data_IF_691690359245
#
_entry.id   IF_691690359245
#
_cell.length_a   1.000
_cell.length_b   1.000
_cell.length_c   1.000
_cell.angle_alpha   90.00
_cell.angle_beta   90.00
_cell.angle_gamma   90.00
#
_symmetry.space_group_name_H-M   'P 1'
#
loop_
_entity.id
_entity.type
_entity.pdbx_description
1 polymer ?
#
# COMPACT_ATOMS: atom_id res chain seq x y z
N UNK A 1 13.98 46.01 44.65
CA UNK A 1 13.32 47.70 43.93
C UNK A 1 13.23 47.47 42.73
N UNK A 2 11.78 47.76 42.45
CA UNK A 2 11.18 46.93 40.58
C UNK A 2 10.81 45.70 40.75
N UNK A 3 9.26 45.59 41.70
CA UNK A 3 8.10 46.09 41.35
C UNK A 3 7.45 45.74 40.06
N UNK A 4 6.74 44.34 39.93
CA UNK A 4 5.45 44.33 38.88
C UNK A 4 4.31 43.47 39.78
N UNK A 5 3.27 44.35 39.72
CA UNK A 5 1.62 45.21 40.09
C UNK A 5 0.88 44.06 39.47
N UNK A 6 -0.09 43.96 41.26
CA UNK A 6 -1.07 42.99 41.02
C UNK A 6 -1.84 43.20 40.24
N UNK A 7 -2.98 42.57 39.50
CA UNK A 7 -4.00 42.73 39.18
C UNK A 7 -5.70 41.99 39.85
N UNK A 8 -6.15 42.56 40.25
CA UNK A 8 -6.72 42.16 41.15
C UNK A 8 -8.40 42.46 40.78
N UNK A 9 -9.64 41.82 41.24
CA UNK A 9 -11.07 41.74 41.01
C UNK A 9 -11.96 41.25 39.48
N UNK A 10 -12.85 40.73 40.04
CA UNK A 10 -14.08 40.29 40.02
C UNK A 10 -14.91 41.83 39.96
N UNK A 11 -15.66 41.26 39.00
CA UNK A 11 -17.10 42.16 39.06
C UNK A 11 -18.23 40.56 38.46
N UNK A 12 -19.69 40.85 38.73
CA UNK A 12 -19.85 39.83 38.98
C UNK A 12 -21.52 40.11 37.72
N UNK A 13 -22.43 38.67 37.92
CA UNK A 13 -23.78 39.04 37.50
C UNK A 13 -24.22 39.41 36.13
N UNK A 14 -24.76 38.72 35.59
CA UNK A 14 -26.33 38.41 35.53
C UNK A 14 -26.75 37.56 33.96
N UNK A 15 -28.22 37.54 34.35
CA UNK A 15 -28.74 36.41 33.20
C UNK A 15 -29.04 36.86 32.48
N UNK A 16 -30.08 36.17 31.16
CA UNK A 16 -30.62 36.85 30.34
C UNK A 16 -30.99 35.46 29.32
N UNK A 17 -32.24 34.80 29.26
CA UNK A 17 -32.70 33.89 28.32
C UNK A 17 -32.86 34.46 27.04
N UNK A 18 -32.12 34.14 26.30
CA UNK A 18 -32.87 34.74 24.73
C UNK A 18 -33.80 33.35 23.91
N UNK A 19 -35.05 33.63 24.01
CA UNK A 19 -35.98 32.68 23.20
C UNK A 19 -35.84 33.45 22.25
N UNK A 20 -35.48 32.05 21.08
CA UNK A 20 -36.58 32.97 19.20
C UNK A 20 -37.70 31.92 18.98
N UNK A 21 -38.54 32.49 18.89
CA UNK A 21 -39.92 32.08 18.72
C UNK A 21 -40.39 32.03 16.82
N UNK A 22 -40.08 31.44 16.65
CA UNK A 22 -41.35 30.89 15.61
C UNK A 22 -40.99 31.27 14.01
N UNK A 23 -40.74 30.57 12.59
CA UNK A 23 -41.71 31.01 12.01
C UNK A 23 -42.31 29.38 11.50
N UNK A 24 -43.77 29.21 11.80
CA UNK A 24 -44.67 28.30 11.00
C UNK A 24 -44.52 28.39 9.59
N UNK A 25 -43.97 26.65 8.62
CA UNK A 25 -44.75 26.56 7.85
C UNK A 25 -45.38 25.16 7.72
N UNK A 26 -46.45 25.28 7.76
CA UNK A 26 -47.42 24.19 8.13
C UNK A 26 -47.63 23.78 6.45
N UNK A 27 -47.05 22.25 6.70
CA UNK A 27 -47.11 21.38 5.53
C UNK A 27 -47.66 20.14 5.66
N UNK A 28 -48.93 20.08 6.24
CA UNK A 28 -49.83 18.68 6.59
C UNK A 28 -49.12 17.58 5.39
N UNK A 29 -49.23 16.68 5.76
CA UNK A 29 -48.81 15.48 4.92
C UNK A 29 -49.93 14.23 4.94
N UNK A 30 -50.13 13.84 3.97
CA UNK A 30 -51.53 12.87 4.41
C UNK A 30 -50.84 11.61 5.26
N UNK A 31 -51.88 11.28 5.95
CA UNK A 31 -51.51 10.19 7.18
C UNK A 31 -52.12 9.41 6.41
N UNK A 32 -51.21 8.33 5.27
CA UNK A 32 -51.77 6.82 4.76
C UNK A 32 -51.54 6.31 5.84
N UNK A 33 -53.66 5.41 6.18
CA UNK A 33 -53.52 4.72 6.91
C UNK A 33 -52.84 3.11 6.05
N UNK A 34 -52.26 2.01 6.85
CA UNK A 34 -51.80 0.85 6.70
C UNK A 34 -52.97 -0.02 6.12
N UNK A 35 -52.84 -0.68 4.58
CA UNK A 35 -53.06 -1.24 3.59
C UNK A 35 -52.63 -2.63 4.40
N UNK A 36 -53.60 -3.76 4.61
CA UNK A 36 -52.73 -4.90 4.61
C UNK A 36 -51.91 -5.49 3.82
N UNK A 37 -50.89 -5.90 3.46
CA UNK A 37 -50.16 -6.46 2.49
C UNK A 37 -50.56 -8.50 2.75
N UNK A 38 -50.83 -8.87 1.50
CA UNK A 38 -50.75 -10.48 1.22
C UNK A 38 -49.97 -11.11 1.86
N UNK A 39 -49.80 -12.13 2.29
CA UNK A 39 -48.70 -13.22 2.62
C UNK A 39 -48.07 -13.38 1.25
N UNK A 40 -47.27 -13.22 0.66
CA UNK A 40 -46.21 -14.17 -0.08
C UNK A 40 -45.35 -14.37 1.47
N UNK A 41 -44.62 -15.89 0.77
CA UNK A 41 -43.49 -16.38 1.58
C UNK A 41 -43.02 -15.56 0.66
N UNK A 42 -42.05 -14.66 1.34
CA UNK A 42 -40.82 -14.21 1.09
C UNK A 42 -39.62 -15.65 1.49
N UNK A 43 -39.22 -16.44 0.35
CA UNK A 43 -38.08 -17.68 0.55
C UNK A 43 -37.11 -16.61 0.89
N UNK A 44 -36.70 -17.03 2.67
CA UNK A 44 -35.46 -16.47 2.81
C UNK A 44 -34.31 -17.05 2.28
N UNK A 45 -33.60 -16.53 1.22
CA UNK A 45 -32.62 -17.28 0.75
C UNK A 45 -31.44 -17.04 2.00
N UNK A 46 -31.35 -17.85 2.49
CA UNK A 46 -30.25 -18.06 3.61
C UNK A 46 -28.80 -18.21 2.53
N UNK A 47 -28.04 -17.25 3.33
CA UNK A 47 -26.54 -17.55 1.99
C UNK A 47 -25.81 -18.51 2.50
N UNK A 48 -26.15 -19.77 2.84
CA UNK A 48 -25.30 -20.91 2.93
C UNK A 48 -24.27 -20.68 1.87
N UNK A 49 -23.28 -20.11 1.84
CA UNK A 49 -22.00 -19.82 1.09
C UNK A 49 -21.35 -21.36 1.71
N UNK A 50 -22.16 -22.54 1.29
CA UNK A 50 -21.24 -23.70 1.57
C UNK A 50 -20.03 -23.57 0.25
N UNK A 51 -19.10 -22.97 0.42
CA UNK A 51 -18.22 -22.93 -0.67
C UNK A 51 -17.90 -24.16 -0.74
N UNK A 52 -17.89 -24.60 -1.92
CA UNK A 52 -17.64 -26.02 -2.58
C UNK A 52 -16.28 -26.28 -2.28
N UNK A 53 -16.01 -27.57 -1.75
CA UNK A 53 -15.05 -27.93 -1.55
C UNK A 53 -14.04 -28.58 -2.47
N UNK A 54 -14.50 -29.14 -3.25
CA UNK A 54 -14.25 -29.87 -4.71
C UNK A 54 -13.47 -28.59 -5.83
N UNK A 55 -14.37 -27.42 -5.60
CA UNK A 55 -14.31 -26.06 -6.05
C UNK A 55 -12.86 -25.77 -5.87
N UNK A 56 -12.80 -25.42 -4.10
CA UNK A 56 -11.94 -24.58 -3.45
C UNK A 56 -9.99 -25.47 -3.59
N UNK A 57 -10.71 -27.25 -3.78
CA UNK A 57 -9.35 -28.24 -4.35
C UNK A 57 -9.19 -27.76 -5.28
N UNK A 58 -9.95 -27.57 -6.65
CA UNK A 58 -9.27 -27.46 -7.96
C UNK A 58 -8.54 -25.90 -7.85
N UNK A 59 -9.20 -25.09 -7.43
CA UNK A 59 -8.09 -23.78 -7.32
C UNK A 59 -7.04 -23.74 -6.64
N UNK A 60 -6.42 -24.44 -5.34
CA UNK A 60 -5.16 -24.68 -4.88
C UNK A 60 -4.55 -25.42 -5.71
N UNK A 61 -4.96 -26.73 -6.66
CA UNK A 61 -4.47 -27.34 -7.20
C UNK A 61 -3.95 -26.23 -8.56
N UNK A 62 -4.82 -25.97 -9.13
CA UNK A 62 -4.51 -24.52 -10.70
C UNK A 62 -3.50 -23.56 -9.68
N UNK A 63 -3.74 -23.03 -8.58
CA UNK A 63 -2.48 -22.12 -8.02
C UNK A 63 -1.19 -22.73 -7.74
N UNK A 64 -0.84 -24.43 -7.60
CA UNK A 64 0.18 -24.60 -7.08
C UNK A 64 1.13 -24.97 -8.72
N UNK A 65 0.54 -24.49 -9.39
CA UNK A 65 1.24 -25.04 -10.66
C UNK A 65 1.61 -23.60 -11.57
N UNK A 66 1.08 -22.40 -11.44
CA UNK A 66 1.38 -21.55 -11.65
C UNK A 66 2.61 -20.83 -11.21
N UNK A 67 3.92 -20.30 -12.01
CA UNK A 67 5.40 -19.48 -11.30
C UNK A 67 4.28 -18.40 -11.37
N UNK A 68 5.30 -17.71 -10.26
CA UNK A 68 4.87 -16.27 -9.90
C UNK A 68 5.14 -15.22 -11.25
N UNK A 69 4.83 -14.20 -12.06
CA UNK A 69 5.61 -13.64 -12.61
C UNK A 69 6.38 -12.85 -12.21
N UNK A 70 7.50 -12.71 -13.39
CA UNK A 70 8.83 -12.40 -13.50
C UNK A 70 8.62 -10.71 -12.77
N UNK A 71 9.56 -10.41 -12.47
CA UNK A 71 10.05 -8.44 -11.95
C UNK A 71 10.17 -8.16 -12.63
N UNK A 72 10.64 -8.51 -14.17
CA UNK A 72 10.29 -7.54 -15.23
C UNK A 72 9.33 -7.62 -16.06
N UNK A 73 8.43 -7.96 -15.30
CA UNK A 73 6.97 -7.87 -16.03
C UNK A 73 5.96 -8.15 -15.01
N UNK A 74 5.84 -7.92 -13.71
CA UNK A 74 4.90 -7.27 -13.06
C UNK A 74 4.56 -6.29 -12.87
N UNK A 75 5.25 -4.96 -13.56
CA UNK A 75 4.86 -3.75 -13.75
C UNK A 75 4.26 -3.12 -14.67
N UNK A 76 4.65 -4.57 -16.22
CA UNK A 76 4.56 -3.80 -17.64
C UNK A 76 5.49 -3.15 -18.14
N UNK A 77 6.69 -2.25 -17.14
CA UNK A 77 7.65 -1.84 -17.62
C UNK A 77 8.36 -2.28 -19.36
N UNK A 78 8.78 -1.71 -20.12
CA UNK A 78 9.75 -1.82 -21.28
C UNK A 78 10.80 -2.29 -20.45
N UNK A 79 11.71 -4.08 -20.70
CA UNK A 79 13.22 -3.86 -20.35
C UNK A 79 14.08 -2.83 -20.17
N UNK A 80 14.75 -2.87 -19.00
CA UNK A 80 15.95 -1.91 -18.60
C UNK A 80 16.91 -2.29 -19.96
N UNK A 81 16.87 -1.42 -20.71
CA UNK A 81 18.60 -0.68 -21.89
C UNK A 81 19.97 -0.57 -20.43
N UNK A 82 20.80 -1.31 -20.39
CA UNK A 82 21.71 -1.41 -19.54
C UNK A 82 22.82 -1.06 -20.26
N UNK A 83 22.47 -0.38 -20.93
CA UNK A 83 23.60 0.23 -22.35
C UNK A 83 23.22 1.41 -22.99
N UNK A 84 23.75 2.46 -22.40
CA UNK A 84 23.26 3.44 -23.24
C UNK A 84 24.28 4.13 -24.04
N UNK A 85 24.32 4.41 -25.14
CA UNK A 85 25.33 4.94 -26.39
C UNK A 85 24.81 6.90 -25.88
N UNK A 86 25.50 7.40 -25.20
CA UNK A 86 25.53 9.29 -25.28
C UNK A 86 26.23 9.16 -25.88
N UNK A 87 26.04 10.84 -26.60
CA UNK A 87 27.36 11.40 -27.20
C UNK A 87 28.42 11.63 -26.50
N UNK A 88 28.80 10.99 -25.32
CA UNK A 88 29.96 11.12 -24.36
C UNK A 88 30.45 9.41 -24.66
N UNK A 89 30.03 8.67 -25.26
CA UNK A 89 30.19 7.53 -25.57
C UNK A 89 29.52 5.96 -24.89
N UNK A 90 29.69 5.41 -25.00
CA UNK A 90 28.57 3.64 -24.39
C UNK A 90 29.45 4.16 -23.06
N UNK A 91 28.11 4.36 -22.37
CA UNK A 91 28.36 4.00 -20.72
C UNK A 91 27.45 2.47 -20.53
N UNK A 92 28.22 2.18 -19.85
CA UNK A 92 27.63 -0.01 -18.90
C UNK A 92 27.61 0.20 -17.53
N UNK A 93 26.64 0.14 -16.93
CA UNK A 93 26.45 0.12 -15.75
C UNK A 93 27.36 -0.87 -15.04
N UNK A 94 28.22 -0.54 -14.16
CA UNK A 94 29.66 -1.13 -13.18
C UNK A 94 29.22 -2.02 -12.61
N UNK A 95 29.23 -2.97 -12.08
CA UNK A 95 28.91 -4.47 -10.99
C UNK A 95 29.84 -3.59 -9.69
N UNK A 96 29.09 -3.04 -9.03
CA UNK A 96 29.51 -2.93 -7.48
C UNK A 96 30.28 -3.93 -6.66
N UNK A 97 31.11 -4.17 -6.32
CA UNK A 97 31.38 -5.83 -5.58
C UNK A 97 30.54 -6.26 -4.49
N UNK A 98 29.68 -7.16 -4.87
CA UNK A 98 28.83 -7.80 -4.36
C UNK A 98 28.59 -7.93 -2.38
N UNK A 99 29.76 -8.28 -2.00
CA UNK A 99 30.26 -8.92 -0.56
C UNK A 99 29.92 -7.70 0.33
N UNK A 100 30.25 -6.52 -0.19
CA UNK A 100 30.31 -5.54 1.09
C UNK A 100 29.85 -4.27 0.59
N UNK A 101 28.08 -4.69 -0.27
CA UNK A 101 28.03 -3.62 -0.87
C UNK A 101 25.79 -3.50 0.03
N UNK A 102 25.85 -2.69 0.38
CA UNK A 102 24.40 -2.51 1.37
C UNK A 102 23.69 -1.96 -0.17
N UNK A 103 22.76 -3.07 -0.47
CA UNK A 103 21.07 -2.41 -1.79
C UNK A 103 20.22 -1.26 -1.22
N UNK A 104 20.48 -1.77 0.09
CA UNK A 104 19.74 -0.31 1.07
C UNK A 104 19.37 1.31 -0.02
N UNK A 105 20.80 1.74 0.32
CA UNK A 105 20.62 3.24 0.75
C UNK A 105 20.31 3.18 -1.57
N UNK A 106 21.04 2.39 -2.41
CA UNK A 106 19.88 2.72 -3.23
C UNK A 106 18.61 2.44 -3.88
N UNK A 107 18.52 1.67 -2.75
CA UNK A 107 16.94 1.30 -3.46
C UNK A 107 15.81 2.34 -2.79
N UNK A 108 16.40 2.98 -1.53
CA UNK A 108 15.58 3.68 -0.54
C UNK A 108 15.43 5.13 -2.03
N UNK A 109 16.83 5.27 -2.10
CA UNK A 109 16.88 6.73 -3.09
C UNK A 109 16.31 6.60 -4.43
N UNK A 110 15.84 5.02 -5.09
CA UNK A 110 14.94 5.02 -6.20
C UNK A 110 13.57 5.27 -5.88
N UNK A 111 12.90 4.62 -4.49
CA UNK A 111 11.84 5.02 -3.97
C UNK A 111 11.38 6.32 -3.80
N UNK A 112 12.38 7.01 -3.10
CA UNK A 112 12.55 8.54 -3.01
C UNK A 112 11.96 9.33 -3.90
N UNK A 113 13.05 9.08 -5.32
CA UNK A 113 12.79 9.52 -6.36
C UNK A 113 11.51 9.35 -7.06
N UNK A 114 10.94 7.61 -6.61
CA UNK A 114 9.46 8.03 -7.63
C UNK A 114 8.57 8.26 -6.67
N UNK A 115 8.23 8.35 -5.21
CA UNK A 115 7.78 9.32 -4.70
C UNK A 115 7.50 10.45 -4.73
N UNK A 116 8.19 11.01 -5.19
CA UNK A 116 8.09 12.33 -5.54
C UNK A 116 7.99 12.98 -6.77
N UNK A 117 8.28 11.72 -7.83
CA UNK A 117 7.75 11.96 -9.15
C UNK A 117 6.51 11.41 -9.17
N UNK A 118 5.69 10.61 -8.19
CA UNK A 118 4.22 10.56 -8.04
C UNK A 118 3.54 11.88 -7.43
N UNK A 119 4.55 12.34 -6.87
CA UNK A 119 3.63 13.54 -5.82
C UNK A 119 3.66 14.92 -7.16
N UNK A 120 4.29 14.74 -7.67
CA UNK A 120 4.87 15.54 -8.85
C UNK A 120 4.33 15.46 -9.90
N UNK A 121 3.66 14.12 -9.94
CA UNK A 121 2.99 13.61 -11.33
C UNK A 121 4.10 13.35 -12.82
N UNK A 122 4.64 13.38 -12.50
CA UNK A 122 6.03 13.14 -13.21
C UNK A 122 6.24 11.96 -14.24
N UNK A 123 5.27 11.07 -14.79
CA UNK A 123 5.47 9.83 -15.62
C UNK A 123 6.54 9.28 -15.79
N UNK A 124 7.64 9.69 -16.62
CA UNK A 124 8.53 9.87 -16.63
C UNK A 124 9.82 9.05 -15.76
N UNK A 125 9.64 10.13 -14.79
CA UNK A 125 10.67 9.96 -13.91
C UNK A 125 10.04 8.45 -13.07
N UNK A 126 8.63 8.47 -12.70
CA UNK A 126 8.39 7.47 -12.03
C UNK A 126 8.81 5.57 -12.64
N UNK A 127 8.74 6.26 -13.94
CA UNK A 127 9.15 5.02 -15.08
C UNK A 127 10.86 4.77 -14.46
N UNK A 128 11.32 5.32 -14.98
CA UNK A 128 12.96 5.72 -14.54
C UNK A 128 13.25 4.60 -12.93
N UNK A 129 12.54 5.60 -12.36
CA UNK A 129 12.83 5.35 -10.73
C UNK A 129 12.36 3.80 -10.90
N UNK A 130 11.15 2.93 -10.72
CA UNK A 130 10.35 1.46 -11.05
C UNK A 130 11.77 1.09 -11.54
N UNK A 131 12.42 1.24 -12.95
CA UNK A 131 13.73 0.54 -13.48
C UNK A 131 14.32 0.40 -13.00
N UNK A 132 14.85 1.57 -11.72
CA UNK A 132 15.88 1.13 -11.59
C UNK A 132 16.12 0.72 -10.57
N UNK A 133 14.50 0.52 -9.56
CA UNK A 133 14.13 -0.66 -8.25
C UNK A 133 14.15 -1.98 -8.79
N UNK A 134 13.89 -2.05 -10.07
CA UNK A 134 13.47 -3.62 -10.90
C UNK A 134 15.14 -3.89 -10.37
N UNK A 135 16.26 -3.26 -11.30
CA UNK A 135 18.11 -3.76 -11.65
C UNK A 135 18.48 -3.98 -10.18
N UNK A 136 18.25 -2.88 -9.17
CA UNK A 136 18.83 -2.95 -7.89
C UNK A 136 18.35 -4.36 -7.11
N UNK A 137 16.94 -4.28 -7.33
CA UNK A 137 16.42 -5.74 -6.57
C UNK A 137 16.60 -7.04 -7.46
N UNK A 138 17.02 -7.63 -8.36
CA UNK A 138 18.03 -8.18 -9.41
C UNK A 138 19.09 -8.76 -8.81
N UNK A 139 20.06 -7.69 -8.09
CA UNK A 139 21.17 -7.72 -7.79
C UNK A 139 21.52 -8.09 -6.53
N UNK A 140 19.90 -8.06 -5.78
CA UNK A 140 20.14 -8.55 -4.30
C UNK A 140 20.11 -9.90 -3.78
N UNK A 141 21.13 -10.58 -3.20
CA UNK A 141 21.06 -11.46 -2.59
C UNK A 141 20.39 -11.89 -1.53
N UNK A 142 19.29 -12.41 -1.15
CA UNK A 142 18.51 -12.25 -0.04
C UNK A 142 19.06 -13.36 0.69
N UNK A 143 20.58 -14.04 0.57
CA UNK A 143 21.56 -15.08 1.34
C UNK A 143 22.40 -14.57 1.90
N UNK A 144 22.11 -13.03 1.46
CA UNK A 144 23.04 -12.13 2.45
C UNK A 144 22.67 -11.97 4.06
N UNK A 145 23.94 -11.37 4.97
CA UNK A 145 23.30 -11.29 6.48
C UNK A 145 22.50 -10.58 7.09
N UNK A 146 22.27 -9.50 6.15
CA UNK A 146 21.10 -8.37 6.35
C UNK A 146 20.51 -7.65 5.27
N UNK A 147 20.34 -8.32 4.63
CA UNK A 147 19.55 -8.81 3.18
C UNK A 147 17.93 -8.34 3.77
N UNK A 148 17.57 -9.59 4.42
CA UNK A 148 16.16 -9.34 5.04
C UNK A 148 15.80 -8.35 6.06
N UNK A 149 16.84 -7.34 6.74
CA UNK A 149 16.73 -6.03 7.36
C UNK A 149 16.84 -4.99 6.68
N UNK A 150 17.78 -5.01 5.32
CA UNK A 150 17.63 -3.77 4.71
C UNK A 150 16.27 -3.85 3.92
N UNK A 151 15.85 -5.19 3.12
CA UNK A 151 14.59 -4.69 2.72
C UNK A 151 13.23 -4.67 3.31
N UNK A 152 13.23 -5.26 4.59
CA UNK A 152 12.42 -4.64 5.80
C UNK A 152 12.15 -3.26 6.00
N UNK A 153 13.20 -2.35 6.41
CA UNK A 153 13.02 -1.09 5.78
C UNK A 153 12.78 -0.26 4.77
N UNK A 154 13.07 -0.96 3.53
CA UNK A 154 12.62 -0.30 2.09
C UNK A 154 11.54 -0.57 1.99
N UNK A 155 10.70 -1.96 2.40
CA UNK A 155 9.20 -2.06 2.21
C UNK A 155 8.83 -1.25 3.01
N UNK A 156 8.77 -1.38 4.51
CA UNK A 156 7.88 -0.10 5.21
C UNK A 156 8.00 1.07 5.31
N UNK A 157 9.07 1.75 4.29
CA UNK A 157 9.16 2.93 3.89
C UNK A 157 7.96 2.93 2.49
N UNK A 158 8.22 2.50 1.51
CA UNK A 158 7.72 2.24 0.11
C UNK A 158 5.94 2.58 0.48
N UNK A 159 5.56 1.05 1.77
CA UNK A 159 3.92 1.85 2.15
C UNK A 159 4.03 2.32 3.21
N UNK A 160 4.54 3.26 3.83
CA UNK A 160 4.47 4.97 4.23
C UNK A 160 3.94 5.57 3.45
N UNK A 161 4.92 6.15 2.21
CA UNK A 161 5.50 6.97 1.55
C UNK A 161 4.43 7.22 0.47
N UNK A 162 3.84 6.12 -0.46
CA UNK A 162 3.78 5.75 -1.56
C UNK A 162 2.38 4.94 -1.64
N UNK A 163 1.18 5.81 -1.37
CA UNK A 163 -0.01 5.53 -0.98
C UNK A 163 -0.58 4.43 -2.48
N UNK A 164 -1.53 3.70 -2.24
CA UNK A 164 -2.08 3.24 -3.46
C UNK A 164 -3.29 3.84 -3.37
N UNK A 165 -3.74 4.15 -5.07
CA UNK A 165 -4.85 4.96 -5.76
C UNK A 165 -5.82 3.57 -5.17
N UNK A 166 -7.13 4.21 -4.78
CA UNK A 166 -8.20 3.15 -4.66
C UNK A 166 -8.55 2.12 -4.91
N UNK A 167 -8.55 1.92 -6.66
CA UNK A 167 -8.92 1.41 -7.64
C UNK A 167 -7.67 0.69 -8.39
N UNK A 168 -6.72 0.98 -8.03
CA UNK A 168 -5.40 0.44 -9.06
C UNK A 168 -3.78 0.12 -7.98
N UNK A 169 -3.77 -1.40 -8.39
CA UNK A 169 -2.57 -1.47 -8.28
C UNK A 169 -1.20 -1.10 -7.69
N UNK A 170 -0.57 -0.44 -7.00
CA UNK A 170 0.75 0.79 -6.78
C UNK A 170 1.72 0.01 -7.30
N UNK A 171 2.46 0.47 -8.27
CA UNK A 171 3.18 0.08 -8.95
C UNK A 171 4.44 -0.75 -8.19
N UNK A 172 4.93 0.27 -7.28
CA UNK A 172 6.16 0.24 -6.40
C UNK A 172 5.65 -1.29 -5.32
N UNK A 173 4.74 -0.79 -4.48
CA UNK A 173 3.79 -1.67 -3.55
C UNK A 173 3.89 -2.97 -4.11
N UNK A 174 3.11 -3.19 -5.60
CA UNK A 174 3.82 -4.66 -6.39
C UNK A 174 5.06 -4.76 -6.74
N UNK A 175 5.88 -4.44 -7.06
CA UNK A 175 6.68 -4.53 -7.17
C UNK A 175 7.86 -5.33 -5.95
N UNK A 176 7.55 -4.36 -5.02
CA UNK A 176 8.29 -4.88 -3.43
C UNK A 176 7.76 -6.36 -3.41
N UNK A 177 6.08 -6.17 -2.97
CA UNK A 177 5.28 -7.31 -2.61
C UNK A 177 5.61 -8.65 -3.38
N UNK A 178 5.74 -8.48 -4.72
CA UNK A 178 6.70 -9.77 -6.07
C UNK A 178 7.94 -9.93 -5.59
N UNK A 179 8.74 -8.76 -4.94
CA UNK A 179 10.02 -9.62 -4.94
C UNK A 179 10.09 -10.45 -3.36
N UNK A 180 9.11 -9.59 -2.65
CA UNK A 180 9.17 -10.73 -1.70
C UNK A 180 8.24 -11.74 -1.43
N UNK A 181 7.24 -12.07 -2.71
CA UNK A 181 6.60 -13.92 -2.82
C UNK A 181 7.75 -14.28 -3.27
N UNK A 182 8.65 -14.09 -4.05
CA UNK A 182 9.40 -15.06 -4.55
C UNK A 182 10.75 -15.30 -4.11
N UNK A 183 11.24 -14.66 -3.03
CA UNK A 183 12.05 -14.48 -1.85
C UNK A 183 11.77 -14.99 -0.42
N UNK A 184 11.02 -15.62 -0.84
CA UNK A 184 9.91 -15.84 0.58
C UNK A 184 10.67 -16.19 1.83
N UNK A 185 10.70 -17.54 1.08
CA UNK A 185 11.76 -18.95 1.97
C UNK A 185 13.23 -18.06 2.53
N UNK A 186 13.65 -16.98 1.92
CA UNK A 186 14.80 -16.63 2.04
C UNK A 186 15.10 -15.55 3.13
N UNK A 187 13.85 -14.66 2.60
CA UNK A 187 13.13 -13.67 3.45
C UNK A 187 12.92 -13.59 5.01
N UNK A 188 11.97 -14.97 5.33
CA UNK A 188 10.77 -14.92 6.34
C UNK A 188 11.70 -15.55 7.61
N UNK A 189 12.04 -14.48 7.97
CA UNK A 189 13.12 -14.61 9.43
C UNK A 189 13.47 -13.16 9.88
N UNK A 190 13.76 -13.08 11.29
CA UNK A 190 13.92 -11.87 11.68
C UNK A 190 13.19 -10.74 12.12
N UNK A 191 13.95 -9.59 11.07
CA UNK A 191 13.20 -8.81 11.11
C UNK A 191 12.27 -8.47 9.73
N UNK A 192 12.19 -9.37 9.12
CA UNK A 192 10.92 -10.00 7.83
C UNK A 192 9.85 -9.86 8.62
N UNK A 193 9.41 -11.18 9.79
CA UNK A 193 8.88 -11.83 10.15
C UNK A 193 7.47 -10.14 10.77
N UNK A 194 8.59 -9.40 11.82
CA UNK A 194 8.06 -8.68 12.47
C UNK A 194 7.69 -7.34 11.63
N UNK A 195 7.92 -7.29 10.22
CA UNK A 195 7.21 -6.53 9.05
C UNK A 195 6.14 -6.96 8.47
N UNK A 196 5.99 -8.13 8.79
CA UNK A 196 4.87 -8.91 8.09
C UNK A 196 3.51 -8.40 9.03
N UNK A 197 3.68 -8.32 10.32
CA UNK A 197 2.88 -8.50 11.22
C UNK A 197 2.42 -7.22 11.41
N UNK A 198 3.58 -6.12 11.40
CA UNK A 198 3.32 -4.83 11.22
C UNK A 198 2.82 -4.09 10.43
N UNK A 199 3.00 -4.01 9.14
CA UNK A 199 2.95 -3.84 7.94
C UNK A 199 2.01 -4.10 6.84
N UNK A 200 0.51 -3.96 7.57
CA UNK A 200 -0.85 -4.84 6.98
C UNK A 200 -1.05 -4.68 5.83
N UNK A 201 -1.42 -3.52 5.23
CA UNK A 201 -0.99 -3.82 4.03
C UNK A 201 -0.28 -4.65 3.21
N UNK A 202 0.86 -4.54 3.61
CA UNK A 202 1.99 -5.58 2.73
C UNK A 202 1.79 -6.57 2.94
N UNK A 203 1.32 -7.31 4.06
CA UNK A 203 1.11 -8.72 4.60
C UNK A 203 -0.15 -8.76 3.12
N UNK A 204 -1.39 -8.10 2.72
CA UNK A 204 -2.36 -8.28 2.54
C UNK A 204 -2.04 -8.36 1.16
N UNK A 205 -1.03 -7.81 0.20
CA UNK A 205 -0.30 -7.94 -1.06
C UNK A 205 0.40 -9.67 -1.18
N UNK A 206 1.35 -9.38 0.00
CA UNK A 206 2.09 -10.52 -0.06
C UNK A 206 1.19 -11.80 -0.22
N UNK A 207 0.45 -12.03 0.64
CA UNK A 207 -0.30 -13.20 0.65
C UNK A 207 -1.25 -13.14 -0.42
N UNK A 208 -1.81 -12.43 -0.79
CA UNK A 208 -2.70 -12.25 -2.68
C UNK A 208 -1.69 -12.99 -3.77
N UNK A 209 -0.54 -12.27 -3.50
CA UNK A 209 0.50 -13.49 -4.30
C UNK A 209 1.28 -15.09 -4.23
N UNK A 210 0.52 -14.89 -2.89
CA UNK A 210 0.93 -16.34 -2.57
C UNK A 210 -0.23 -17.61 -2.63
N UNK A 211 -1.40 -17.05 -2.62
CA UNK A 211 -2.75 -17.50 -2.63
C UNK A 211 -3.35 -17.28 -3.75
N UNK A 212 -3.45 -16.18 -4.68
CA UNK A 212 -4.30 -15.88 -5.64
C UNK A 212 -3.15 -15.45 -6.66
N UNK A 213 -2.81 -16.79 -7.78
CA UNK A 213 -1.76 -16.13 -8.70
C UNK A 213 -2.55 -16.86 -9.79
#
# INVERSE_FOLDING_TARGET
MLADIPVDQDEAEAAAEEEVHVHEVTAEWPSLEPEPIPDDPVAKSDPAHAEDPDLQEAIFESCSMRPLTPLGRCIGLAPVMTRYKTAAGVSEEHEFPHDTFSYREPLLAHVEVYSFAKYHLLQPLQDLALQRMIITLRKLDCLAKEAEQELAVVIEYVYNNVPADRDEEEPARELFSQFAAVNLTDLLHGSFDALVARCGDFALDLTRKLFFR
#
